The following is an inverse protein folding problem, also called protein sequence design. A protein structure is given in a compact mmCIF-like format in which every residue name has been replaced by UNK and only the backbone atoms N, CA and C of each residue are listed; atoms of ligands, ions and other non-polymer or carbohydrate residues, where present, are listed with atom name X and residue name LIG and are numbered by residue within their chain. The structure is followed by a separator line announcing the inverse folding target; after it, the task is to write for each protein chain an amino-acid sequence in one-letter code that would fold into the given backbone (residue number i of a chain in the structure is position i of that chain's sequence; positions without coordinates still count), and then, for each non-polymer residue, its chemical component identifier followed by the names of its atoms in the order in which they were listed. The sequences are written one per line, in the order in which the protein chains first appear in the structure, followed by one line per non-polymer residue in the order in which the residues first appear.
data_IF_833134344056
#
_entry.id   IF_833134344056
#
_cell.length_a   1.000
_cell.length_b   1.000
_cell.length_c   1.000
_cell.angle_alpha   90.00
_cell.angle_beta   90.00
_cell.angle_gamma   90.00
#
_symmetry.space_group_name_H-M   'P 1'
#
loop_
_entity.id
_entity.type
_entity.pdbx_description
1 polymer ?
#
# COMPACT_ATOMS: atom_id res chain seq x y z
N UNK A 1 -1.43 11.48 -28.35
CA UNK A 1 -0.38 10.31 -27.88
C UNK A 1 0.60 10.65 -28.21
N UNK A 2 1.11 11.05 -29.40
CA UNK A 2 2.51 11.52 -29.84
C UNK A 2 3.05 12.51 -29.66
N UNK A 3 2.60 13.60 -28.49
CA UNK A 3 3.16 14.98 -27.87
C UNK A 3 3.89 14.54 -26.42
N UNK A 4 3.51 13.04 -25.85
CA UNK A 4 4.24 13.48 -24.72
C UNK A 4 5.56 12.06 -24.54
N UNK A 5 6.14 12.63 -25.83
CA UNK A 5 6.65 10.92 -25.68
C UNK A 5 7.99 12.25 -25.71
N UNK A 6 7.87 13.27 -26.25
CA UNK A 6 9.33 13.87 -26.34
C UNK A 6 9.76 14.86 -24.69
N UNK A 7 8.73 14.78 -23.79
CA UNK A 7 8.91 15.78 -22.21
C UNK A 7 9.91 14.92 -22.22
N UNK A 8 9.81 13.64 -21.97
CA UNK A 8 10.45 12.23 -21.12
C UNK A 8 12.16 12.55 -21.54
N UNK A 9 12.47 12.49 -23.09
CA UNK A 9 13.67 12.83 -23.87
C UNK A 9 14.39 14.11 -23.34
N UNK A 10 13.23 15.53 -23.63
CA UNK A 10 14.24 16.33 -23.17
C UNK A 10 14.53 16.62 -21.63
N UNK A 11 14.35 16.36 -20.55
CA UNK A 11 15.35 15.77 -19.34
C UNK A 11 16.19 15.13 -19.57
N UNK A 12 17.06 14.53 -20.13
CA UNK A 12 18.23 14.10 -20.52
C UNK A 12 19.30 15.37 -21.23
N UNK A 13 19.80 16.18 -20.79
CA UNK A 13 20.23 17.23 -21.01
C UNK A 13 21.69 16.99 -21.32
N UNK A 14 22.65 17.36 -22.14
CA UNK A 14 24.07 16.90 -22.54
C UNK A 14 25.29 16.78 -21.11
N UNK A 15 25.21 15.05 -21.89
CA UNK A 15 26.51 15.22 -20.68
C UNK A 15 27.68 15.59 -21.44
N UNK A 16 28.20 16.44 -20.29
CA UNK A 16 30.15 16.90 -20.70
C UNK A 16 30.75 15.51 -20.57
N UNK A 17 31.62 14.99 -21.86
CA UNK A 17 32.50 13.94 -21.73
C UNK A 17 33.57 14.61 -21.03
N UNK A 18 33.79 13.76 -19.74
CA UNK A 18 34.83 14.09 -18.99
C UNK A 18 35.43 12.64 -18.51
N UNK A 19 36.54 12.33 -19.04
CA UNK A 19 36.91 11.00 -18.65
C UNK A 19 36.92 10.00 -17.88
N UNK A 20 36.32 8.60 -18.54
CA UNK A 20 35.20 7.83 -17.80
C UNK A 20 36.27 6.45 -17.33
N UNK A 21 35.65 6.41 -16.17
CA UNK A 21 35.47 5.31 -15.60
C UNK A 21 34.17 4.55 -16.08
N UNK A 22 34.39 3.41 -16.64
CA UNK A 22 32.99 3.25 -17.64
C UNK A 22 31.52 2.99 -16.36
N UNK A 23 31.14 3.99 -16.54
CA UNK A 23 29.78 4.20 -15.61
C UNK A 23 28.79 3.77 -16.31
N UNK A 24 27.66 2.95 -15.69
CA UNK A 24 26.84 2.18 -16.55
C UNK A 24 25.41 3.43 -16.58
N UNK A 25 24.61 3.14 -17.52
CA UNK A 25 23.56 4.12 -17.12
C UNK A 25 22.54 4.31 -16.04
N UNK A 26 22.98 3.03 -15.30
CA UNK A 26 22.23 3.22 -13.57
C UNK A 26 22.89 3.68 -12.86
N UNK A 27 24.08 3.79 -13.23
CA UNK A 27 25.27 4.78 -12.51
C UNK A 27 25.36 6.04 -12.35
N UNK A 28 24.96 6.29 -13.58
CA UNK A 28 24.55 8.15 -13.77
C UNK A 28 23.37 8.54 -13.56
N UNK A 29 22.14 7.83 -13.43
CA UNK A 29 20.77 7.95 -13.24
C UNK A 29 20.70 7.89 -11.81
N UNK A 30 21.46 6.94 -11.10
CA UNK A 30 21.57 7.35 -9.44
C UNK A 30 22.33 8.45 -9.36
N UNK A 31 23.16 8.82 -9.63
CA UNK A 31 23.96 10.49 -9.80
C UNK A 31 23.03 11.44 -9.62
N UNK A 32 22.20 11.15 -10.75
CA UNK A 32 21.41 12.26 -10.76
C UNK A 32 20.24 12.26 -9.84
N UNK A 33 19.89 11.19 -9.69
CA UNK A 33 18.62 11.28 -8.54
C UNK A 33 19.08 11.91 -7.10
N UNK A 34 20.50 11.51 -6.92
CA UNK A 34 21.40 12.23 -5.62
C UNK A 34 21.59 13.44 -5.47
N UNK A 35 21.90 13.93 -6.69
CA UNK A 35 22.12 15.31 -7.62
C UNK A 35 20.99 16.30 -7.45
N UNK A 36 19.76 15.79 -7.49
CA UNK A 36 18.46 16.59 -7.37
C UNK A 36 18.10 16.76 -5.97
N UNK A 37 18.26 15.27 -5.44
CA UNK A 37 17.71 15.35 -3.99
C UNK A 37 18.86 16.25 -2.53
N UNK A 38 20.02 16.34 -3.21
CA UNK A 38 21.10 16.88 -2.47
C UNK A 38 21.01 18.53 -2.80
N UNK A 39 20.95 18.96 -3.88
CA UNK A 39 20.90 20.16 -4.30
C UNK A 39 19.52 20.47 -4.13
N UNK A 40 18.53 20.36 -4.32
CA UNK A 40 17.52 20.85 -4.40
C UNK A 40 16.07 20.33 -3.17
N UNK A 41 16.47 19.61 -2.63
CA UNK A 41 15.42 18.84 -1.83
C UNK A 41 14.75 18.07 -2.24
N UNK A 42 14.78 17.62 -3.73
CA UNK A 42 13.69 16.71 -4.51
C UNK A 42 14.10 15.46 -4.86
N UNK A 43 13.31 14.25 -4.63
CA UNK A 43 13.23 12.93 -4.83
C UNK A 43 11.65 12.90 -5.53
N UNK A 44 12.21 11.64 -6.63
CA UNK A 44 10.80 10.72 -7.68
C UNK A 44 11.35 9.54 -7.36
N UNK A 45 10.19 8.81 -7.26
CA UNK A 45 10.08 7.39 -7.86
C UNK A 45 8.43 7.29 -8.78
N UNK A 46 9.50 6.23 -9.65
CA UNK A 46 8.52 5.69 -10.13
C UNK A 46 8.71 4.11 -10.43
N UNK A 47 7.47 3.71 -10.21
CA UNK A 47 6.99 1.65 -9.56
C UNK A 47 6.09 1.98 -10.95
N UNK A 48 6.92 0.73 -11.94
CA UNK A 48 5.86 -0.39 -12.68
C UNK A 48 5.59 -1.74 -12.24
N UNK A 49 4.83 -2.12 -12.67
CA UNK A 49 4.29 -3.56 -12.54
C UNK A 49 3.73 -4.17 -13.21
N UNK A 50 3.84 -5.07 -13.98
CA UNK A 50 3.04 -6.16 -14.77
C UNK A 50 2.94 -7.29 -13.50
N UNK A 51 1.35 -7.64 -13.53
CA UNK A 51 0.92 -8.83 -13.32
C UNK A 51 -0.01 -9.74 -13.69
N UNK A 52 0.63 -11.11 -14.05
CA UNK A 52 -0.69 -11.88 -14.62
C UNK A 52 -0.76 -12.72 -13.28
N UNK A 53 -2.17 -13.16 -13.38
CA UNK A 53 -2.81 -13.77 -12.22
C UNK A 53 -4.23 -14.65 -12.85
N UNK A 54 -3.92 -16.07 -12.51
CA UNK A 54 -5.36 -17.20 -12.85
C UNK A 54 -5.05 -17.26 -11.35
N UNK A 55 -6.94 -17.92 -11.02
CA UNK A 55 -7.96 -18.68 -10.01
C UNK A 55 -8.19 -20.02 -10.34
N UNK A 56 -8.03 -20.40 -9.42
CA UNK A 56 -9.14 -22.24 -9.61
C UNK A 56 -9.92 -22.30 -8.41
N UNK A 57 -11.09 -22.75 -8.72
CA UNK A 57 -11.77 -23.51 -9.84
C UNK A 57 -12.71 -22.05 -11.06
N UNK A 58 -11.80 -21.81 -12.05
CA UNK A 58 -12.68 -20.59 -12.49
C UNK A 58 -12.36 -20.45 -13.79
N UNK A 59 -12.33 -21.86 -14.35
CA UNK A 59 -12.01 -21.82 -15.98
C UNK A 59 -10.84 -21.62 -15.95
N UNK A 60 -11.18 -20.56 -17.66
CA UNK A 60 -9.23 -20.43 -18.64
C UNK A 60 -9.30 -19.27 -18.22
N UNK A 61 -10.15 -18.01 -17.72
CA UNK A 61 -9.59 -16.86 -17.42
C UNK A 61 -8.42 -16.37 -16.84
N UNK A 62 -8.04 -15.69 -16.99
CA UNK A 62 -6.74 -14.60 -16.73
C UNK A 62 -6.73 -13.22 -16.61
N UNK A 63 -6.63 -12.63 -15.31
CA UNK A 63 -6.17 -11.07 -15.36
C UNK A 63 -4.92 -10.53 -15.72
N UNK A 64 -4.97 -9.64 -16.50
CA UNK A 64 -3.44 -9.05 -16.85
C UNK A 64 -3.79 -7.54 -16.12
N UNK A 65 -2.90 -7.53 -15.18
CA UNK A 65 -2.49 -5.68 -14.65
C UNK A 65 -1.62 -4.89 -14.95
N UNK A 66 -1.51 -3.63 -15.33
CA UNK A 66 -0.43 -2.97 -15.79
C UNK A 66 -0.94 -2.09 -14.88
N UNK A 67 0.35 -1.61 -13.93
CA UNK A 67 0.46 -0.46 -12.44
C UNK A 67 1.71 0.17 -12.81
N UNK A 68 1.09 1.81 -12.44
CA UNK A 68 2.23 2.76 -12.99
C UNK A 68 1.91 4.33 -11.30
N UNK A 69 3.08 3.91 -11.29
CA UNK A 69 2.98 4.84 -9.79
C UNK A 69 3.98 5.19 -9.37
N UNK A 70 3.75 7.07 -9.97
CA UNK A 70 4.97 7.89 -9.85
C UNK A 70 4.72 8.61 -8.24
N UNK A 71 5.84 9.13 -7.86
CA UNK A 71 5.72 9.77 -6.71
C UNK A 71 6.87 10.51 -6.56
N UNK A 72 6.56 11.61 -5.87
CA UNK A 72 7.72 12.91 -5.36
C UNK A 72 6.98 13.15 -4.38
N UNK A 73 8.54 13.69 -3.86
CA UNK A 73 9.06 13.94 -2.39
C UNK A 73 9.57 15.71 -2.40
N UNK A 74 9.39 16.65 -1.99
CA UNK A 74 10.24 17.82 -2.22
C UNK A 74 10.35 18.43 -0.99
N UNK A 75 11.67 18.35 -0.37
CA UNK A 75 11.83 19.40 0.97
C UNK A 75 12.21 21.30 0.57
N UNK A 76 10.90 21.46 0.72
CA UNK A 76 10.95 22.78 0.37
C UNK A 76 11.65 23.91 0.82
N UNK A 77 11.85 23.83 2.55
CA UNK A 77 12.63 24.70 3.11
C UNK A 77 13.53 23.36 4.48
N UNK A 78 14.50 23.67 4.64
CA UNK A 78 15.28 23.19 6.28
C UNK A 78 16.30 24.07 6.51
N UNK A 79 15.79 24.20 7.71
CA UNK A 79 16.29 25.59 8.69
C UNK A 79 16.10 25.74 9.70
N UNK A 80 16.25 26.87 10.48
CA UNK A 80 16.24 27.22 11.87
C UNK A 80 14.63 27.40 12.38
N UNK A 81 13.72 27.72 11.40
CA UNK A 81 12.10 27.62 11.35
C UNK A 81 11.80 26.28 11.35
N UNK A 82 12.31 25.36 10.89
CA UNK A 82 11.91 23.69 10.69
C UNK A 82 11.76 23.28 9.27
N UNK A 83 11.02 22.25 8.97
CA UNK A 83 11.22 21.15 7.58
C UNK A 83 9.81 21.49 7.17
N UNK A 84 9.81 21.72 5.75
CA UNK A 84 8.57 21.86 5.34
C UNK A 84 8.82 21.04 4.24
N UNK A 85 7.54 19.87 3.58
CA UNK A 85 8.07 19.03 2.61
C UNK A 85 6.34 18.36 2.08
N UNK A 86 6.55 18.50 0.20
CA UNK A 86 5.41 18.27 -0.43
C UNK A 86 5.41 17.44 -0.74
N UNK A 87 4.50 15.98 -0.72
CA UNK A 87 4.56 14.81 -0.92
C UNK A 87 3.38 14.87 -2.00
N UNK A 88 3.67 14.10 -3.31
CA UNK A 88 2.69 14.14 -3.74
C UNK A 88 2.88 12.04 -4.59
N UNK A 89 1.84 11.66 -4.55
CA UNK A 89 1.53 10.06 -5.29
C UNK A 89 0.25 10.39 -6.44
N UNK A 90 0.77 9.52 -7.39
CA UNK A 90 -0.64 8.91 -8.19
C UNK A 90 0.12 7.47 -9.00
N UNK A 91 -1.53 6.90 -9.09
CA UNK A 91 -1.06 5.39 -9.84
C UNK A 91 -2.35 5.39 -11.01
N UNK A 92 -2.07 4.28 -11.35
CA UNK A 92 -3.05 4.02 -12.98
C UNK A 92 -2.63 2.72 -12.76
N UNK A 93 -4.07 2.06 -12.50
CA UNK A 93 -3.80 0.19 -13.06
C UNK A 93 -4.92 0.45 -13.89
N UNK A 94 -4.52 -0.72 -15.36
CA UNK A 94 -5.51 -1.10 -16.04
C UNK A 94 -5.32 -2.32 -16.48
N UNK A 95 -6.06 -3.39 -16.58
CA UNK A 95 -6.34 -4.65 -17.10
C UNK A 95 -6.82 -4.65 -18.58
N UNK A 96 -5.82 -5.89 -19.18
CA UNK A 96 -5.98 -5.89 -20.51
C UNK A 96 -7.13 -6.74 -20.71
N UNK A 97 -8.01 -7.43 -20.03
CA UNK A 97 -9.09 -8.66 -20.55
C UNK A 97 -9.51 -8.57 -18.97
N UNK A 98 -9.51 -9.72 -18.32
CA UNK A 98 -10.54 -9.81 -17.39
C UNK A 98 -9.85 -8.78 -16.09
N UNK A 99 -10.54 -8.41 -15.10
CA UNK A 99 -10.05 -7.68 -14.26
C UNK A 99 -9.81 -8.42 -13.03
N UNK A 100 -9.29 -8.16 -11.84
CA UNK A 100 -8.99 -9.55 -10.95
C UNK A 100 -10.51 -9.90 -10.08
N UNK A 101 -11.44 -8.80 -9.89
CA UNK A 101 -12.75 -8.59 -9.62
C UNK A 101 -13.56 -10.15 -10.56
N UNK A 102 -13.21 -9.81 -11.89
CA UNK A 102 -14.00 -10.61 -12.41
C UNK A 102 -13.39 -12.52 -12.13
N UNK A 103 -11.84 -12.58 -12.26
CA UNK A 103 -11.50 -14.14 -11.94
C UNK A 103 -11.54 -14.24 -10.29
N UNK A 104 -11.86 -13.27 -9.52
CA UNK A 104 -12.45 -13.73 -7.82
C UNK A 104 -13.71 -14.62 -7.87
N UNK A 105 -14.56 -13.32 -8.28
CA UNK A 105 -15.98 -13.55 -8.09
C UNK A 105 -16.12 -15.51 -8.90
N UNK A 106 -15.52 -15.37 -10.83
CA UNK A 106 -15.78 -16.62 -10.63
C UNK A 106 -15.25 -18.05 -9.90
N UNK A 107 -14.11 -17.82 -9.18
CA UNK A 107 -13.54 -18.79 -8.24
C UNK A 107 -14.73 -18.87 -6.66
N UNK A 108 -15.86 -17.68 -6.30
CA UNK A 108 -16.64 -17.69 -5.67
C UNK A 108 -15.41 -17.26 -4.39
N UNK A 109 -14.21 -16.34 -4.32
CA UNK A 109 -13.47 -15.48 -3.25
C UNK A 109 -14.10 -14.25 -3.24
N UNK A 110 -14.66 -14.12 -2.11
CA UNK A 110 -14.89 -13.23 -1.01
C UNK A 110 -13.45 -11.82 -0.85
N UNK A 111 -12.38 -12.57 -0.12
CA UNK A 111 -11.07 -12.21 0.29
C UNK A 111 -10.60 -11.41 -1.51
N UNK A 112 -10.36 -10.36 -1.61
CA UNK A 112 -9.36 -10.21 -2.84
C UNK A 112 -7.96 -10.84 -3.06
N UNK A 113 -7.82 -11.33 -4.07
CA UNK A 113 -6.74 -11.71 -4.72
C UNK A 113 -5.47 -10.83 -4.95
N UNK A 114 -6.14 -9.48 -5.30
CA UNK A 114 -5.23 -8.61 -5.09
C UNK A 114 -5.65 -7.01 -4.78
N UNK A 115 -5.21 -6.11 -4.54
CA UNK A 115 -5.56 -4.71 -3.73
C UNK A 115 -6.59 -4.06 -5.17
N UNK A 116 -5.85 -4.34 -6.19
CA UNK A 116 -6.70 -3.17 -7.40
C UNK A 116 -7.65 -4.49 -8.01
N UNK A 117 -8.74 -4.26 -7.64
CA UNK A 117 -10.02 -5.28 -8.38
C UNK A 117 -10.39 -5.40 -9.92
N UNK A 118 -9.84 -3.85 -10.49
CA UNK A 118 -10.21 -3.34 -11.81
C UNK A 118 -9.77 -2.20 -11.86
N UNK A 119 -10.19 -1.43 -13.55
CA UNK A 119 -9.01 -0.36 -13.92
C UNK A 119 -9.78 0.68 -13.08
N UNK A 120 -8.17 1.76 -12.39
CA UNK A 120 -8.28 2.53 -11.23
C UNK A 120 -7.21 3.87 -11.57
N UNK A 121 -7.55 5.16 -11.45
CA UNK A 121 -7.00 5.67 -11.44
C UNK A 121 -6.79 7.01 -10.27
N UNK A 122 -5.78 7.28 -9.97
CA UNK A 122 -5.88 7.83 -8.08
C UNK A 122 -4.90 9.23 -8.11
N UNK A 123 -5.40 10.41 -7.54
CA UNK A 123 -3.99 11.15 -6.84
C UNK A 123 -4.19 10.84 -5.32
N UNK A 124 -3.58 9.28 -5.42
CA UNK A 124 -3.44 9.64 -3.32
C UNK A 124 -3.05 10.26 -2.46
N UNK A 125 -2.16 10.65 -3.21
CA UNK A 125 -1.50 11.89 -2.08
C UNK A 125 -1.35 13.39 -3.06
N UNK A 126 -1.60 14.48 -1.96
CA UNK A 126 -0.86 15.62 -2.54
C UNK A 126 -1.04 17.05 -1.15
N UNK A 127 -0.15 16.27 -0.12
CA UNK A 127 -0.38 16.95 1.13
C UNK A 127 1.26 17.57 1.14
N UNK A 128 1.05 18.68 2.15
CA UNK A 128 1.98 19.24 2.61
C UNK A 128 2.36 19.11 4.20
N UNK A 129 3.45 18.95 4.58
CA UNK A 129 3.99 18.52 5.80
C UNK A 129 4.91 19.46 6.52
N UNK A 130 4.86 20.17 7.45
CA UNK A 130 5.82 20.77 8.21
C UNK A 130 6.15 20.47 9.58
N UNK A 131 7.32 20.11 9.86
CA UNK A 131 7.56 19.93 10.85
C UNK A 131 8.05 21.01 11.79
N UNK A 132 8.15 20.66 13.09
CA UNK A 132 8.49 21.81 13.97
C UNK A 132 9.84 22.40 14.49
N UNK A 133 10.57 23.50 14.73
CA UNK A 133 12.43 23.68 14.99
C UNK A 133 12.38 22.97 15.96
N UNK A 134 13.66 22.64 16.36
CA UNK A 134 14.25 23.06 17.49
C UNK A 134 13.90 22.01 17.85
N UNK A 135 13.72 22.22 19.47
CA UNK A 135 12.81 21.31 20.84
C UNK A 135 11.82 20.64 20.51
N UNK A 136 11.31 21.39 19.23
CA UNK A 136 9.55 20.95 18.90
C UNK A 136 9.77 19.69 17.47
N UNK A 137 10.63 19.66 17.04
CA UNK A 137 11.28 18.98 15.71
C UNK A 137 10.73 17.36 16.19
N UNK A 138 10.12 17.19 17.37
CA UNK A 138 9.01 15.39 17.78
C UNK A 138 7.49 16.06 16.93
N UNK A 139 7.08 17.69 16.60
CA UNK A 139 5.91 17.67 16.27
C UNK A 139 5.65 17.68 15.13
N UNK A 140 4.82 17.32 13.81
CA UNK A 140 4.75 17.65 12.70
C UNK A 140 3.03 17.78 12.43
N UNK A 141 3.04 18.77 11.73
CA UNK A 141 1.49 19.25 10.80
C UNK A 141 1.49 18.66 9.42
N UNK A 142 0.15 17.99 8.91
CA UNK A 142 0.08 17.81 7.37
C UNK A 142 -1.05 18.15 7.30
N UNK A 143 -1.00 19.01 6.03
CA UNK A 143 -2.59 19.44 5.64
C UNK A 143 -2.22 19.26 4.17
N UNK A 144 -3.84 18.34 3.42
CA UNK A 144 -3.48 18.02 1.97
C UNK A 144 -4.41 16.94 1.65
N UNK A 145 -4.35 15.97 0.55
CA UNK A 145 -5.02 14.90 0.54
C UNK A 145 -4.68 13.74 0.50
N UNK A 146 -4.40 13.11 1.62
CA UNK A 146 -4.01 12.27 2.15
C UNK A 146 -4.53 11.12 2.07
N UNK A 147 -4.07 9.74 2.22
CA UNK A 147 -4.48 8.41 2.46
C UNK A 147 -4.72 7.86 3.61
N UNK A 148 -5.89 7.06 4.47
CA UNK A 148 -5.32 6.41 5.69
C UNK A 148 -4.44 5.40 6.03
N UNK A 149 -4.14 4.47 4.58
CA UNK A 149 -3.46 3.53 4.32
C UNK A 149 -1.75 4.04 4.71
N UNK A 150 -1.80 5.38 4.75
CA UNK A 150 -0.29 5.58 5.23
C UNK A 150 0.18 5.45 6.44
N UNK A 151 -0.96 5.21 7.04
CA UNK A 151 -0.87 5.43 8.48
C UNK A 151 -1.55 3.71 9.05
N UNK A 152 -1.93 3.07 8.24
CA UNK A 152 -2.39 1.97 9.04
C UNK A 152 -1.67 0.62 8.33
N UNK A 153 -0.97 -0.18 8.71
CA UNK A 153 0.56 -0.71 8.22
C UNK A 153 1.81 -1.06 9.00
N UNK A 154 2.70 -2.44 8.41
CA UNK A 154 3.81 -2.15 8.34
C UNK A 154 4.73 -2.33 7.50
N UNK A 155 6.14 -2.34 7.13
CA UNK A 155 6.85 -2.28 6.02
C UNK A 155 6.22 -3.76 5.11
N UNK A 156 6.08 -4.82 5.46
CA UNK A 156 5.66 -6.10 5.31
C UNK A 156 3.84 -5.65 4.39
N UNK A 157 3.30 -5.29 5.31
CA UNK A 157 1.71 -5.84 4.96
C UNK A 157 0.69 -4.49 4.28
N UNK A 158 1.61 -3.38 3.43
CA UNK A 158 1.09 -2.23 2.98
C UNK A 158 1.31 -2.48 1.87
N UNK A 159 1.86 -2.62 0.83
CA UNK A 159 2.72 -2.70 -0.63
C UNK A 159 2.32 -3.75 -0.88
N UNK A 160 1.23 -4.06 -1.73
CA UNK A 160 1.39 -5.03 -2.40
C UNK A 160 2.20 -5.39 -4.27
N UNK A 161 2.99 -3.90 -4.42
CA UNK A 161 3.90 -4.25 -5.51
C UNK A 161 5.46 -4.61 -5.04
N UNK A 162 5.44 -4.81 -3.98
CA UNK A 162 6.56 -5.27 -3.41
C UNK A 162 6.51 -6.35 -2.42
N UNK A 163 5.34 -6.94 -1.75
CA UNK A 163 5.24 -7.50 -0.84
C UNK A 163 3.87 -8.72 -1.08
N UNK A 164 3.66 -9.31 -0.34
CA UNK A 164 1.75 -9.88 -0.45
C UNK A 164 1.20 -9.83 -1.56
N UNK A 165 0.43 -10.07 -2.10
CA UNK A 165 -0.78 -9.78 -3.37
C UNK A 165 -2.02 -9.87 -2.74
N UNK A 166 -2.39 -10.95 -1.65
CA UNK A 166 -3.97 -11.10 -0.96
C UNK A 166 -3.87 -9.89 -0.36
N UNK A 167 -5.07 -9.12 -0.54
CA UNK A 167 -6.10 -8.14 -0.18
C UNK A 167 -5.42 -7.95 1.92
N UNK A 168 -5.65 -9.32 2.15
CA UNK A 168 -5.74 -9.39 3.79
C UNK A 168 -4.80 -9.29 4.12
N UNK A 169 -3.25 -9.57 3.57
CA UNK A 169 -1.79 -9.71 3.60
C UNK A 169 -1.36 -8.44 3.61
N UNK A 170 -2.29 -7.45 2.14
CA UNK A 170 -1.01 -6.27 1.97
C UNK A 170 -2.14 -5.13 2.27
N UNK A 171 -3.51 -5.47 2.93
CA UNK A 171 -3.82 -4.19 3.48
C UNK A 171 -4.54 -4.61 4.52
N UNK A 172 -5.59 -2.88 5.51
CA UNK A 172 -6.88 -3.94 5.95
C UNK A 172 -8.08 -3.77 5.32
N UNK A 173 -8.23 -5.53 5.49
CA UNK A 173 -9.27 -5.72 4.92
C UNK A 173 -10.77 -5.47 5.10
N UNK A 174 -11.05 -4.77 6.48
CA UNK A 174 -11.73 -4.34 7.33
C UNK A 174 -12.07 -3.00 6.91
N UNK A 175 -11.40 -2.19 6.10
CA UNK A 175 -11.24 -0.89 5.75
C UNK A 175 -12.74 -0.20 5.13
N UNK A 176 -13.21 0.69 5.68
CA UNK A 176 -13.94 1.15 5.18
C UNK A 176 -14.17 2.57 4.89
N UNK A 177 -12.60 3.71 5.11
CA UNK A 177 -12.94 4.34 5.27
C UNK A 177 -12.33 4.95 3.74
N UNK A 178 -12.19 6.39 3.23
CA UNK A 178 -11.95 6.42 1.64
C UNK A 178 -10.43 6.46 1.78
N UNK A 179 -10.34 5.64 0.31
CA UNK A 179 -9.03 5.86 -0.37
C UNK A 179 -7.78 7.14 -0.25
N UNK A 180 -8.48 7.93 -0.31
CA UNK A 180 -7.52 9.06 0.14
C UNK A 180 -9.14 10.69 0.27
N UNK A 181 -8.31 11.76 0.92
CA UNK A 181 -9.53 12.56 1.26
C UNK A 181 -8.36 14.03 1.68
N UNK A 182 -9.05 15.33 1.06
CA UNK A 182 -8.23 16.85 1.67
C UNK A 182 -8.81 16.76 3.33
N UNK A 183 -7.88 17.14 4.12
CA UNK A 183 -8.13 17.16 5.71
C UNK A 183 -6.55 17.50 6.15
N UNK A 184 -6.31 17.03 7.55
CA UNK A 184 -4.99 17.45 7.84
C UNK A 184 -4.94 16.99 9.21
N UNK A 185 -3.54 16.29 9.64
CA UNK A 185 -3.40 15.73 10.86
C UNK A 185 -2.35 16.54 12.04
N UNK A 186 -2.16 16.33 12.97
CA UNK A 186 -1.11 16.45 13.83
C UNK A 186 -0.46 14.89 14.15
N UNK A 187 1.24 15.08 13.84
CA UNK A 187 2.06 14.08 14.00
C UNK A 187 3.16 13.99 15.33
N UNK A 188 2.86 13.19 15.99
CA UNK A 188 3.82 13.49 17.85
C UNK A 188 4.72 12.03 17.72
N UNK A 189 6.16 12.50 17.65
CA UNK A 189 7.20 11.55 17.95
C UNK A 189 8.18 11.43 18.95
N UNK A 190 7.80 11.42 20.19
CA UNK A 190 8.70 11.72 21.32
C UNK A 190 9.51 10.27 21.53
N UNK A 191 10.50 10.17 21.11
CA UNK A 191 11.30 8.97 21.20
C UNK A 191 10.84 7.77 20.12
N UNK A 192 10.48 6.73 20.83
CA UNK A 192 10.45 5.40 20.39
C UNK A 192 8.11 5.73 19.93
N UNK A 193 7.87 6.60 20.79
CA UNK A 193 6.30 6.76 20.31
C UNK A 193 6.11 7.37 19.00
N UNK A 194 4.78 7.09 19.01
CA UNK A 194 4.11 7.89 17.50
C UNK A 194 2.83 8.14 17.61
N UNK A 195 2.45 9.40 17.87
CA UNK A 195 1.00 9.68 18.15
C UNK A 195 0.35 10.60 17.06
N UNK A 196 -1.22 9.92 16.23
CA UNK A 196 -1.53 10.77 14.94
C UNK A 196 -2.88 11.01 15.23
N UNK A 197 -3.46 11.98 14.95
CA UNK A 197 -4.80 12.27 15.02
C UNK A 197 -5.13 13.32 13.68
N UNK A 198 -6.17 13.04 13.30
CA UNK A 198 -6.01 14.02 12.03
C UNK A 198 -8.18 13.50 11.91
N UNK A 199 -8.12 14.40 10.63
CA UNK A 199 -9.51 14.35 9.82
C UNK A 199 -9.44 14.49 8.11
N UNK A 200 -10.51 13.21 7.47
CA UNK A 200 -9.90 13.57 5.94
C UNK A 200 -11.45 13.96 5.31
N UNK A 201 -11.40 14.13 4.54
CA UNK A 201 -13.01 13.84 3.36
C UNK A 201 -13.03 12.46 3.14
N UNK A 202 -14.36 12.62 3.85
CA UNK A 202 -14.70 11.02 4.05
C UNK A 202 -15.98 10.56 2.40
N UNK A 203 -16.37 11.80 1.68
CA UNK A 203 -16.76 11.62 0.76
C UNK A 203 -16.09 11.01 -0.88
N UNK A 204 -15.37 10.96 -0.53
CA UNK A 204 -14.44 10.74 -1.82
C UNK A 204 -13.75 9.35 -1.32
N UNK A 205 -15.05 8.24 -1.78
CA UNK A 205 -14.06 6.62 -1.19
C UNK A 205 -14.26 5.85 -2.14
N UNK A 206 -14.64 6.32 -3.60
CA UNK A 206 -13.59 5.40 -4.81
C UNK A 206 -13.14 6.37 -5.81
N UNK A 207 -11.69 6.00 -6.40
CA UNK A 207 -11.32 7.02 -7.51
C UNK A 207 -10.92 8.49 -6.67
N UNK A 208 -10.03 8.14 -5.47
CA UNK A 208 -9.64 9.96 -4.67
C UNK A 208 -9.14 11.35 -6.11
N UNK A 209 -10.01 12.42 -6.03
CA UNK A 209 -9.76 13.17 -6.79
C UNK A 209 -9.81 14.70 -5.62
N UNK A 210 -8.77 15.43 -5.91
CA UNK A 210 -8.76 16.59 -4.83
C UNK A 210 -9.71 17.65 -5.29
N UNK A 211 -11.19 17.68 -4.17
CA UNK A 211 -12.28 18.38 -4.86
C UNK A 211 -12.85 19.08 -2.99
N UNK A 212 -11.53 20.65 -3.43
CA UNK A 212 -12.31 21.78 -2.27
C UNK A 212 -13.26 21.92 -1.72
N UNK A 213 -14.86 21.68 -2.68
CA UNK A 213 -15.84 21.96 -2.65
C UNK A 213 -16.66 20.74 -2.04
N UNK A 214 -15.99 19.88 -1.45
CA UNK A 214 -16.59 18.81 -0.67
C UNK A 214 -16.11 19.70 0.91
N UNK A 215 -15.37 20.53 1.15
CA UNK A 215 -15.25 20.43 2.16
C UNK A 215 -16.32 20.81 3.03
N UNK A 216 -17.24 21.77 2.72
CA UNK A 216 -18.33 22.61 2.76
C UNK A 216 -19.42 21.23 3.63
N UNK A 217 -19.56 19.98 2.96
CA UNK A 217 -20.38 19.34 3.37
C UNK A 217 -20.37 18.65 4.61
N UNK A 218 -19.01 18.76 5.29
CA UNK A 218 -18.73 18.63 6.91
C UNK A 218 -18.78 17.03 7.14
N UNK A 219 -18.54 16.33 6.16
CA UNK A 219 -18.26 14.47 6.08
C UNK A 219 -17.10 14.26 5.93
N UNK A 220 -16.61 14.29 7.44
CA UNK A 220 -14.96 14.24 7.63
C UNK A 220 -14.87 12.34 8.58
N UNK A 221 -14.12 11.79 8.14
CA UNK A 221 -13.27 10.54 8.32
C UNK A 221 -12.35 11.11 9.46
N UNK A 222 -12.87 11.06 10.73
CA UNK A 222 -11.71 10.87 11.80
C UNK A 222 -10.87 9.86 12.46
N UNK A 223 -9.45 10.00 12.59
CA UNK A 223 -9.14 8.88 12.96
C UNK A 223 -8.04 9.23 14.21
N UNK A 224 -7.58 8.29 15.19
CA UNK A 224 -6.41 8.60 15.72
C UNK A 224 -5.49 6.94 15.86
N UNK A 225 -3.93 6.94 15.69
CA UNK A 225 -3.36 6.08 15.64
C UNK A 225 -2.58 6.60 17.03
N UNK A 226 -2.05 4.66 17.95
CA UNK A 226 -0.82 5.19 18.53
C UNK A 226 0.30 4.59 17.71
N UNK A 227 1.30 4.64 18.02
CA UNK A 227 2.19 3.58 17.91
C UNK A 227 3.96 3.72 18.68
N UNK A 228 4.30 1.90 18.62
CA UNK A 228 5.94 2.53 19.06
C UNK A 228 6.61 1.02 18.69
N UNK A 229 7.76 2.17 17.93
CA UNK A 229 8.91 1.36 17.39
C UNK A 229 10.43 1.34 18.11
N UNK A 230 9.99 0.15 19.00
CA UNK A 230 11.22 0.07 19.58
C UNK A 230 12.44 -0.82 18.53
N UNK A 231 13.88 -0.35 19.50
CA UNK A 231 14.82 -1.07 18.88
C UNK A 231 15.34 -2.31 20.17
N UNK A 232 14.61 -3.54 20.15
CA UNK A 232 15.24 -4.43 20.82
C UNK A 232 16.28 -5.25 20.79
N UNK A 233 17.02 -5.31 21.40
CA UNK A 233 18.20 -5.93 21.78
C UNK A 233 18.39 -7.11 21.57
N UNK A 234 19.08 -7.57 20.39
CA UNK A 234 19.11 -8.81 19.96
C UNK A 234 18.15 -9.43 19.24
N UNK A 235 17.22 -8.65 18.39
CA UNK A 235 15.87 -9.01 17.65
C UNK A 235 16.05 -7.74 16.57
N UNK A 236 16.31 -6.72 17.05
CA UNK A 236 15.72 -5.77 16.01
C UNK A 236 14.74 -4.66 16.01
N UNK A 237 14.53 -3.86 15.02
CA UNK A 237 13.80 -2.72 15.21
C UNK A 237 12.41 -2.93 15.12
N UNK A 238 11.32 -3.48 15.64
CA UNK A 238 9.87 -3.36 16.02
C UNK A 238 9.04 -1.95 15.63
N UNK A 239 7.80 -2.52 14.59
CA UNK A 239 6.63 -1.49 14.53
C UNK A 239 5.63 -2.20 15.18
N UNK A 240 4.84 -1.45 16.10
CA UNK A 240 3.49 -1.59 16.74
C UNK A 240 2.33 -0.49 16.96
N UNK A 241 1.72 -0.88 15.74
CA UNK A 241 0.38 0.11 16.30
C UNK A 241 -1.05 0.17 16.30
N UNK A 242 -1.79 0.55 16.78
CA UNK A 242 -3.29 0.86 16.79
C UNK A 242 -3.85 2.08 16.26
N UNK A 243 -4.36 2.00 15.06
CA UNK A 243 -5.16 2.73 14.81
C UNK A 243 -6.95 2.58 14.91
N UNK A 244 -7.82 3.86 15.12
CA UNK A 244 -9.01 3.60 14.90
C UNK A 244 -9.66 5.11 14.42
N UNK A 245 -10.87 4.78 13.44
CA UNK A 245 -11.26 5.77 12.99
C UNK A 245 -13.05 5.74 13.03
N UNK A 246 -13.92 6.39 12.83
CA UNK A 246 -15.03 6.75 12.44
C UNK A 246 -15.02 7.40 11.01
N UNK A 247 -15.80 6.67 9.69
CA UNK A 247 -16.06 6.59 9.06
C UNK A 247 -17.90 7.51 9.10
N UNK A 248 -18.26 8.22 8.79
CA UNK A 248 -19.29 9.02 8.57
C UNK A 248 -20.54 8.22 7.37
N UNK A 249 -21.55 8.72 7.48
CA UNK A 249 -22.39 8.11 6.81
C UNK A 249 -22.25 9.38 5.49
N UNK A 250 -22.06 8.80 3.97
CA UNK A 250 -21.94 9.15 3.01
C UNK A 250 -22.84 8.75 1.47
N UNK A 251 -23.28 9.26 0.45
CA UNK A 251 -23.55 8.54 -0.14
C UNK A 251 -23.61 7.41 -0.86
N UNK A 252 -22.45 6.93 -0.94
CA UNK A 252 -21.49 5.66 -1.34
C UNK A 252 -21.62 5.38 -0.09
N UNK A 253 -21.76 5.12 0.85
CA UNK A 253 -21.43 4.34 2.08
C UNK A 253 -22.66 5.03 3.24
N UNK A 254 -23.80 4.16 2.45
CA UNK A 254 -25.17 4.41 3.32
C UNK A 254 -25.27 3.77 5.00
N UNK A 255 -24.19 3.98 5.51
CA UNK A 255 -23.89 3.81 6.77
C UNK A 255 -22.92 4.18 7.72
N UNK A 256 -22.86 4.80 8.93
CA UNK A 256 -21.57 5.03 9.64
C UNK A 256 -21.38 4.13 10.39
N UNK A 257 -19.81 4.26 10.46
CA UNK A 257 -18.89 2.62 10.68
C UNK A 257 -17.85 3.74 11.48
N UNK A 258 -16.98 2.47 12.57
CA UNK A 258 -16.08 2.76 13.28
C UNK A 258 -15.43 1.35 12.94
N UNK A 259 -13.80 1.81 12.62
CA UNK A 259 -13.10 0.82 12.59
C UNK A 259 -12.11 0.94 13.06
N UNK A 260 -11.30 -0.48 12.85
CA UNK A 260 -9.57 -0.36 13.97
C UNK A 260 -9.01 -1.37 13.10
N UNK A 261 -7.93 -1.36 13.53
CA UNK A 261 -6.44 -1.85 12.65
C UNK A 261 -5.28 -2.28 14.22
N UNK A 262 -4.99 -2.89 14.68
CA UNK A 262 -3.53 -3.33 15.19
C UNK A 262 -2.82 -3.90 14.56
N UNK A 263 -1.50 -3.29 14.14
CA UNK A 263 -1.06 -3.64 13.68
C UNK A 263 0.92 -4.03 14.03
N UNK A 264 1.48 -5.22 13.57
CA UNK A 264 3.07 -5.36 14.49
C UNK A 264 3.97 -5.97 13.54
N UNK A 265 4.90 -5.92 13.96
CA UNK A 265 6.46 -6.13 13.25
C UNK A 265 7.27 -6.08 13.89
N UNK A 266 8.22 -7.48 13.79
CA UNK A 266 9.35 -7.48 14.70
C UNK A 266 10.38 -8.21 13.78
N UNK A 267 11.72 -7.32 13.67
CA UNK A 267 12.81 -7.57 13.27
C UNK A 267 13.80 -8.56 13.86
N UNK A 268 13.92 -9.86 13.32
CA UNK A 268 14.83 -10.99 13.84
C UNK A 268 16.07 -11.38 13.40
N UNK A 269 16.99 -10.25 13.89
CA UNK A 269 18.28 -10.34 13.35
C UNK A 269 18.01 -9.40 12.02
N UNK A 270 19.12 -9.75 10.64
CA UNK A 270 19.22 -8.95 9.74
C UNK A 270 18.37 -9.49 8.73
N UNK A 271 17.96 -10.22 8.57
CA UNK A 271 17.10 -11.52 7.71
C UNK A 271 15.56 -11.44 7.68
N UNK A 272 15.33 -11.85 9.08
CA UNK A 272 13.95 -12.26 9.39
C UNK A 272 13.26 -11.21 9.66
N UNK A 273 11.89 -11.21 9.78
CA UNK A 273 10.78 -10.44 10.06
C UNK A 273 9.30 -11.31 10.33
N UNK A 274 8.86 -10.97 11.25
CA UNK A 274 7.65 -11.44 11.62
C UNK A 274 6.15 -10.57 12.27
N UNK A 275 5.21 -10.36 11.22
CA UNK A 275 4.32 -9.37 11.15
C UNK A 275 2.84 -9.90 11.47
N UNK A 276 1.93 -9.25 12.17
CA UNK A 276 0.54 -9.27 12.00
C UNK A 276 -0.43 -8.67 12.01
N UNK A 277 -1.45 -8.62 11.30
CA UNK A 277 -2.52 -7.69 11.75
C UNK A 277 -3.63 -8.31 12.16
N UNK A 278 -4.26 -7.72 12.80
CA UNK A 278 -5.76 -8.05 13.60
C UNK A 278 -6.57 -6.43 13.22
N UNK A 279 -7.81 -6.73 12.31
CA UNK A 279 -8.70 -5.29 11.77
C UNK A 279 -9.98 -5.82 12.07
N UNK A 280 -10.60 -5.32 12.28
CA UNK A 280 -12.15 -5.04 12.38
C UNK A 280 -13.14 -3.71 12.26
N UNK A 281 -14.28 -4.13 11.69
CA UNK A 281 -15.41 -2.69 11.78
C UNK A 281 -16.59 -2.89 12.19
N UNK A 282 -17.14 -2.36 12.75
CA UNK A 282 -18.87 -2.54 12.69
C UNK A 282 -19.42 -1.85 11.95
N UNK A 283 -20.79 -2.50 11.74
CA UNK A 283 -22.10 -2.57 10.55
C UNK A 283 -22.30 -3.39 9.81
N UNK A 284 -22.54 -3.25 8.53
CA UNK A 284 -22.24 -4.19 6.84
C UNK A 284 -22.20 -3.46 6.04
N UNK A 285 -20.82 -3.11 6.11
CA UNK A 285 -20.46 -2.40 4.90
C UNK A 285 -19.91 -3.11 4.22
N UNK A 286 -18.45 -3.23 5.01
CA UNK A 286 -17.18 -4.27 4.89
C UNK A 286 -17.39 -6.11 4.47
N UNK A 287 -17.30 -6.55 3.27
CA UNK A 287 -17.47 -7.71 2.85
C UNK A 287 -16.50 -8.80 4.44
N UNK A 288 -15.60 -8.26 4.76
CA UNK A 288 -14.86 -9.06 5.28
C UNK A 288 -15.03 -7.67 6.91
N UNK A 289 -15.45 -8.53 7.98
CA UNK A 289 -15.81 -7.44 8.85
C UNK A 289 -14.86 -7.84 10.06
N UNK A 290 -14.13 -8.87 10.41
CA UNK A 290 -12.91 -8.91 10.65
C UNK A 290 -11.84 -9.78 9.94
N UNK A 291 -10.66 -9.56 10.74
CA UNK A 291 -9.39 -10.11 9.60
C UNK A 291 -8.49 -10.20 10.66
N UNK A 292 -7.34 -11.73 10.48
CA UNK A 292 -6.56 -12.00 12.10
C UNK A 292 -5.31 -12.17 9.95
N UNK A 293 -4.37 -11.56 10.61
CA UNK A 293 -3.29 -11.63 9.90
C UNK A 293 -1.68 -12.19 10.43
N UNK A 294 -1.21 -13.31 10.28
CA UNK A 294 0.16 -13.43 10.84
C UNK A 294 0.92 -13.93 9.27
N UNK A 295 2.10 -13.29 9.81
CA UNK A 295 3.43 -13.53 8.84
C UNK A 295 4.64 -13.50 8.78
N UNK A 296 5.54 -13.62 7.90
CA UNK A 296 6.83 -13.93 8.28
C UNK A 296 7.62 -13.89 6.71
N UNK A 297 8.72 -12.58 6.94
CA UNK A 297 9.55 -12.32 5.65
C UNK A 297 11.09 -12.76 5.81
N UNK A 298 11.66 -13.28 4.96
CA UNK A 298 13.24 -13.49 4.88
C UNK A 298 13.68 -12.44 3.53
N UNK A 299 14.69 -11.73 4.13
CA UNK A 299 14.99 -10.83 3.46
C UNK A 299 16.46 -11.00 2.23
N UNK A 300 16.56 -10.87 1.36
CA UNK A 300 18.51 -11.06 0.88
C UNK A 300 18.34 -12.84 1.05
N UNK A 301 17.36 -13.82 1.27
CA UNK A 301 17.48 -14.91 1.56
C UNK A 301 19.00 -15.91 1.49
N UNK A 302 19.82 -15.46 0.11
CA UNK A 302 20.67 -15.96 -0.75
C UNK A 302 21.91 -15.65 -0.78
N UNK A 303 22.14 -14.11 0.48
CA UNK A 303 22.62 -13.24 0.06
C UNK A 303 23.57 -12.68 -1.52
N UNK A 304 22.69 -12.95 -2.41
CA UNK A 304 22.70 -12.40 -3.85
C UNK A 304 22.29 -11.27 -4.55
N UNK A 305 21.01 -10.62 -3.94
CA UNK A 305 20.59 -9.21 -4.30
C UNK A 305 19.29 -9.00 -3.39
N UNK A 306 19.76 -7.04 -2.79
CA UNK A 306 18.92 -7.11 -1.97
C UNK A 306 17.41 -6.55 -2.49
N UNK A 307 17.12 -6.71 -3.18
CA UNK A 307 15.60 -7.13 -3.72
C UNK A 307 15.02 -8.53 -3.32
N UNK A 308 16.04 -9.36 -3.47
CA UNK A 308 15.56 -10.74 -3.14
C UNK A 308 14.56 -10.91 -1.58
N UNK A 309 13.39 -11.11 -1.79
CA UNK A 309 12.65 -11.93 -0.72
C UNK A 309 11.88 -12.77 -0.89
N UNK A 310 11.52 -13.68 0.10
CA UNK A 310 10.52 -14.62 0.15
C UNK A 310 9.55 -14.21 1.61
N UNK A 311 7.72 -14.78 1.42
CA UNK A 311 6.95 -14.07 2.06
C UNK A 311 6.37 -15.28 2.16
N UNK A 312 6.15 -15.81 3.67
CA UNK A 312 4.47 -16.66 3.86
C UNK A 312 3.93 -15.72 4.64
N UNK A 313 2.78 -15.97 4.88
CA UNK A 313 1.08 -15.24 5.30
C UNK A 313 0.05 -16.12 5.56
N UNK A 314 -0.54 -15.85 6.53
CA UNK A 314 -2.18 -16.84 6.94
C UNK A 314 -2.82 -15.96 7.61
N UNK A 315 -3.71 -15.81 6.80
CA UNK A 315 -5.06 -14.89 6.87
C UNK A 315 -6.04 -15.88 7.49
N UNK A 316 -7.19 -15.19 8.53
CA UNK A 316 -8.55 -15.95 8.93
C UNK A 316 -9.41 -14.27 8.60
N UNK A 317 -10.20 -14.77 7.68
CA UNK A 317 -11.35 -13.58 7.03
C UNK A 317 -12.68 -14.04 7.58
N UNK A 318 -13.41 -13.21 8.67
CA UNK A 318 -14.85 -13.41 8.61
C UNK A 318 -15.65 -12.76 7.79
N UNK A 319 -16.75 -13.18 7.04
CA UNK A 319 -17.58 -12.88 5.48
C UNK A 319 -18.51 -12.40 6.66
N UNK A 320 -18.71 -10.74 6.02
CA UNK A 320 -20.12 -10.45 6.41
C UNK A 320 -20.97 -10.71 5.14
N UNK A 321 -22.58 -11.18 5.61
CA UNK A 321 -22.77 -11.73 4.74
C UNK A 321 -23.70 -11.05 4.01
N UNK A 322 -24.55 -9.94 5.06
CA UNK A 322 -25.33 -8.67 4.45
C UNK A 322 -24.35 -7.70 3.30
N UNK A 323 -23.31 -7.67 3.91
CA UNK A 323 -22.37 -6.85 3.12
C UNK A 323 -22.03 -7.09 1.52
N UNK A 324 -22.31 -8.75 1.94
CA UNK A 324 -21.77 -9.22 0.70
C UNK A 324 -22.58 -9.38 -0.54
N UNK A 325 -23.79 -8.89 0.01
CA UNK A 325 -25.06 -8.80 -0.73
C UNK A 325 -25.71 -10.05 -1.82
N UNK A 326 -25.01 -11.25 -1.70
CA UNK A 326 -25.02 -12.66 -2.39
C UNK A 326 -24.96 -14.09 -1.51
N UNK A 327 -25.62 -14.99 -1.59
CA UNK A 327 -25.08 -16.15 -1.09
C UNK A 327 -23.50 -16.20 -0.86
N UNK A 328 -23.87 -16.86 0.64
CA UNK A 328 -22.90 -17.63 1.43
C UNK A 328 -22.89 -18.59 1.68
N UNK A 329 -21.64 -19.45 1.55
CA UNK A 329 -21.52 -21.05 2.07
C UNK A 329 -20.55 -21.14 3.78
N UNK A 330 -19.90 -20.44 3.24
CA UNK A 330 -18.73 -20.47 4.31
C UNK A 330 -18.99 -18.66 5.39
N UNK A 331 -19.03 -19.05 6.49
CA UNK A 331 -19.28 -17.54 7.04
C UNK A 331 -17.56 -17.30 7.60
N UNK A 332 -16.69 -17.84 7.26
CA UNK A 332 -15.12 -17.76 7.14
C UNK A 332 -14.12 -17.92 6.09
N UNK A 333 -13.42 -17.00 4.99
CA UNK A 333 -12.52 -17.46 4.32
C UNK A 333 -11.04 -17.03 4.72
N UNK A 334 -9.73 -18.51 4.54
CA UNK A 334 -8.89 -18.56 5.05
C UNK A 334 -8.40 -18.58 3.95
N UNK A 335 -6.61 -17.46 3.73
CA UNK A 335 -5.63 -17.70 2.95
C UNK A 335 -4.43 -17.83 3.37
N UNK A 336 -3.70 -18.91 2.60
CA UNK A 336 -2.28 -19.21 3.03
C UNK A 336 -1.86 -18.57 1.43
N UNK A 337 -0.69 -17.62 1.74
CA UNK A 337 0.23 -16.95 0.58
C UNK A 337 1.57 -17.31 0.85
N UNK A 338 1.82 -17.24 -0.58
CA UNK A 338 3.52 -17.29 -0.28
C UNK A 338 4.01 -16.75 -1.50
N UNK A 339 5.09 -16.20 -1.35
CA UNK A 339 5.55 -15.52 -2.56
C UNK A 339 7.34 -15.93 -2.55
N UNK A 340 8.07 -15.74 -3.48
CA UNK A 340 9.54 -15.13 -3.93
C UNK A 340 9.49 -13.88 -5.00
N UNK A 341 9.87 -12.99 -4.02
CA UNK A 341 10.21 -11.78 -5.22
C UNK A 341 11.92 -12.05 -5.30
N UNK A 342 12.31 -12.20 -6.97
CA UNK A 342 13.80 -12.86 -7.24
C UNK A 342 14.06 -11.70 -7.79
N UNK A 343 15.16 -11.14 -7.11
CA UNK A 343 15.60 -9.73 -8.05
C UNK A 343 16.72 -10.14 -8.97
N UNK A 344 15.72 -9.78 -10.07
CA UNK A 344 16.50 -9.82 -11.52
C UNK A 344 17.47 -8.64 -12.28
N UNK A 345 17.52 -7.62 -11.15
CA UNK A 345 18.64 -6.39 -11.04
C UNK A 345 18.76 -5.84 -10.01
N UNK A 346 19.69 -4.50 -9.87
CA UNK A 346 19.45 -3.88 -8.52
C UNK A 346 17.78 -3.09 -8.58
N UNK A 347 16.83 -2.69 -9.44
CA UNK A 347 16.29 -2.04 -10.27
C UNK A 347 14.88 -2.80 -10.33
N UNK A 348 14.99 -4.31 -10.37
CA UNK A 348 13.54 -5.05 -10.86
C UNK A 348 13.69 -6.11 -10.18
N UNK A 349 12.26 -6.66 -10.07
CA UNK A 349 11.95 -8.48 -9.56
C UNK A 349 10.94 -9.08 -10.27
N UNK A 350 10.93 -10.30 -10.21
CA UNK A 350 10.04 -11.17 -10.94
C UNK A 350 9.58 -11.99 -9.39
N UNK A 351 8.69 -12.29 -9.34
CA UNK A 351 7.90 -12.34 -8.11
C UNK A 351 6.71 -13.14 -8.53
N UNK A 352 6.94 -14.93 -8.66
CA UNK A 352 6.34 -15.79 -8.48
C UNK A 352 5.37 -15.95 -7.07
N UNK A 353 3.92 -15.79 -7.11
CA UNK A 353 2.88 -15.63 -5.78
C UNK A 353 2.08 -16.65 -5.94
N UNK A 354 1.28 -17.53 -4.84
CA UNK A 354 0.79 -18.56 -4.79
C UNK A 354 -0.16 -18.29 -3.65
N UNK A 355 -1.59 -18.10 -3.34
CA UNK A 355 -2.48 -17.86 -2.86
C UNK A 355 -3.38 -19.28 -2.49
N UNK A 356 -3.52 -19.92 -1.69
CA UNK A 356 -4.37 -20.64 -1.29
C UNK A 356 -5.64 -20.85 -0.71
N UNK A 357 -6.93 -20.60 -1.16
CA UNK A 357 -8.37 -20.42 -0.34
C UNK A 357 -8.68 -21.98 0.18
N UNK A 358 -8.93 -21.52 1.37
CA UNK A 358 -9.91 -22.78 2.26
C UNK A 358 -10.95 -22.14 2.83
N UNK A 359 -12.17 -22.90 2.08
CA UNK A 359 -13.37 -22.36 2.36
C UNK A 359 -13.85 -21.04 1.88
N UNK A 360 -13.32 -21.38 0.64
CA UNK A 360 -14.12 -19.85 -0.65
C UNK A 360 -15.68 -19.43 -0.18
N UNK A 361 -16.02 -18.52 -0.17
CA UNK A 361 -16.89 -18.09 0.85
C UNK A 361 -18.43 -18.30 0.39
N UNK A 362 -18.23 -17.84 -1.12
CA UNK A 362 -19.33 -18.07 -2.27
C UNK A 362 -19.08 -18.92 -3.08
N UNK A 363 -18.19 -20.32 -3.21
CA UNK A 363 -18.12 -21.66 -3.68
C UNK A 363 -18.91 -22.76 -3.44
N UNK A 364 -19.87 -22.86 -3.62
CA UNK A 364 -20.71 -24.33 -3.04
C UNK A 364 -19.91 -25.80 -3.21
N UNK A 365 -19.63 -25.80 -4.68
CA UNK A 365 -18.87 -26.87 -5.18
C UNK A 365 -17.33 -27.06 -4.68
N UNK A 366 -16.80 -26.42 -4.17
CA UNK A 366 -15.56 -26.65 -3.84
C UNK A 366 -14.89 -25.95 -2.12
N UNK A 367 -14.17 -26.50 -1.31
CA UNK A 367 -13.86 -26.55 -0.11
C UNK A 367 -12.53 -25.49 -0.32
N UNK A 368 -11.88 -25.86 -1.58
CA UNK A 368 -10.07 -25.10 -1.92
C UNK A 368 -10.52 -24.49 -3.07
N UNK A 369 -9.73 -23.33 -3.06
CA UNK A 369 -9.51 -22.77 -4.29
C UNK A 369 -7.84 -22.27 -4.52
N UNK A 370 -7.53 -21.34 -5.44
CA UNK A 370 -5.81 -21.27 -5.51
C UNK A 370 -6.01 -19.87 -6.53
N UNK A 371 -4.90 -18.94 -6.31
CA UNK A 371 -4.50 -17.82 -6.76
C UNK A 371 -3.79 -17.70 -7.39
N UNK A 372 -2.74 -18.12 -8.45
CA UNK A 372 -1.35 -17.93 -8.76
C UNK A 372 -1.01 -16.70 -9.69
N UNK A 373 0.13 -16.11 -9.43
CA UNK A 373 0.59 -15.23 -10.07
C UNK A 373 1.95 -15.01 -10.75
N UNK A 374 2.36 -14.12 -11.65
CA UNK A 374 4.07 -13.65 -11.68
C UNK A 374 3.57 -12.48 -11.95
N UNK A 375 4.47 -11.41 -11.18
CA UNK A 375 4.36 -9.96 -11.35
C UNK A 375 6.18 -9.72 -11.59
N UNK A 376 5.68 -8.76 -12.37
CA UNK A 376 7.57 -8.02 -12.89
C UNK A 376 7.38 -6.82 -11.96
N UNK A 377 8.23 -6.22 -11.24
CA UNK A 377 8.22 -4.78 -10.84
C UNK A 377 9.42 -4.33 -11.07
N UNK A 378 9.25 -3.18 -11.32
CA UNK A 378 10.48 -2.19 -11.83
C UNK A 378 10.58 -0.69 -11.05
N UNK A 379 11.61 -0.69 -10.40
CA UNK A 379 11.83 0.78 -9.77
C UNK A 379 12.82 1.83 -10.34
N UNK A 380 12.23 2.84 -10.62
CA UNK A 380 13.17 3.77 -11.18
C UNK A 380 13.45 5.09 -10.20
#
# INVERSE_FOLDING_TARGET
MKKWLYILIGLLGPISAVQAESRTLGDEYTAFKNYLSNRYGFSYNLTYSALLQRTSPSGDANAFQSYLAPSITWTTFDNEYGTGVLNASYYSIYYGNHNANDIQANSGFVTPINDFGGDEQEFADLYYTYQLPAKYNWLTLGVGQYSLYNFDGTDYDNNQQVNFLNYASAQNASATYSDAGLGAYVQAEPGNWQFIAGFLDATNINAPSIRFNRLDDGHFTTFGQIGYNPTIKRLGQGQYSVLVYNQPYVSLQPQSTTGWSLNMQQNIGQKWALFGRVNGVNGHIAEINRSYVLGSVINNPLDRNELDQIGFSYSYNEIDEDAVGAPIYHSAEQVLEAYWAWGISKWATLTPDLQFYIHPAQNQKSDYGTATSLRLTVFF
#
